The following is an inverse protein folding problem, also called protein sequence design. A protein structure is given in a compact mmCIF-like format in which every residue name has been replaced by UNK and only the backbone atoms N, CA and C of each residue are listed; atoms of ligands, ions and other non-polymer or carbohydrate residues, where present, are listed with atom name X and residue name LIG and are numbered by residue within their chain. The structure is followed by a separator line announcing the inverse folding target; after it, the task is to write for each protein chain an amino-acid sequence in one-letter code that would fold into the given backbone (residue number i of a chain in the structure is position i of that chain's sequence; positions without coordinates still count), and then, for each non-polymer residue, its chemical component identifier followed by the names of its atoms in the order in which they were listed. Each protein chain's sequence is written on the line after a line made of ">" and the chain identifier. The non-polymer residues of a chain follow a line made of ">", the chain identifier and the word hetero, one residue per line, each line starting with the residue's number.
data_IF_478786403208
#
_entry.id   IF_478786403208
#
_cell.length_a   1.000
_cell.length_b   1.000
_cell.length_c   1.000
_cell.angle_alpha   90.00
_cell.angle_beta   90.00
_cell.angle_gamma   90.00
#
_symmetry.space_group_name_H-M   'P 1'
#
loop_
_entity.id
_entity.type
_entity.pdbx_description
1 polymer ?
#
# COMPACT_ATOMS: atom_id res chain seq x y z
N UNK A 1 -2.15 5.15 -2.95
CA UNK A 1 -2.96 6.63 -3.45
C UNK A 1 -4.29 7.03 -2.46
N UNK A 2 -4.16 8.31 -2.17
CA UNK A 2 -5.28 8.39 -1.64
C UNK A 2 -6.23 9.82 -1.96
N UNK A 3 -7.16 9.85 -2.31
CA UNK A 3 -7.74 11.17 -2.80
C UNK A 3 -9.28 11.48 -2.12
N UNK A 4 -8.79 12.50 -1.83
CA UNK A 4 -9.66 13.20 -0.47
C UNK A 4 -11.28 13.60 -1.10
N UNK A 5 -11.75 13.46 -2.25
CA UNK A 5 -12.28 14.31 -3.19
C UNK A 5 -13.54 13.25 -3.10
N UNK A 6 -13.00 11.85 -3.44
CA UNK A 6 -13.51 10.88 -3.83
C UNK A 6 -13.43 9.75 -2.16
N UNK A 7 -13.15 10.28 -1.35
CA UNK A 7 -13.21 9.33 -0.46
C UNK A 7 -12.00 8.28 -0.65
N UNK A 8 -11.32 8.02 -1.75
CA UNK A 8 -10.57 7.46 -1.62
C UNK A 8 -9.56 6.94 -1.33
N UNK A 9 -9.00 5.37 -1.17
CA UNK A 9 -7.68 5.10 -0.29
C UNK A 9 -7.79 3.67 -1.16
N UNK A 10 -6.32 3.62 -1.91
CA UNK A 10 -6.42 2.31 -2.18
C UNK A 10 -4.45 1.89 -2.20
N UNK A 11 -3.96 1.11 -1.87
CA UNK A 11 -2.34 0.56 -2.28
C UNK A 11 -2.78 -0.56 -3.65
N UNK A 12 -1.89 -0.94 -4.23
CA UNK A 12 -1.41 -1.89 -5.26
C UNK A 12 -0.37 -2.11 -4.64
N UNK A 13 -0.08 -3.33 -4.90
CA UNK A 13 1.17 -3.84 -4.67
C UNK A 13 1.89 -5.24 -6.22
N UNK A 14 3.13 -5.27 -6.02
CA UNK A 14 3.82 -6.14 -7.41
C UNK A 14 4.41 -6.75 -6.38
N UNK A 15 5.10 -7.65 -6.59
CA UNK A 15 6.34 -8.54 -5.84
C UNK A 15 6.64 -9.52 -7.10
N UNK A 16 7.73 -9.29 -7.15
CA UNK A 16 8.65 -9.88 -7.94
C UNK A 16 9.26 -10.89 -6.90
N UNK A 17 9.48 -12.17 -6.94
CA UNK A 17 9.82 -12.95 -6.05
C UNK A 17 11.23 -13.33 -6.94
N UNK A 18 11.53 -13.29 -7.49
CA UNK A 18 12.90 -13.46 -8.75
C UNK A 18 13.99 -12.89 -8.40
N UNK A 19 13.65 -11.63 -7.93
CA UNK A 19 13.60 -10.13 -7.91
C UNK A 19 14.42 -10.17 -6.51
N UNK A 20 13.47 -10.63 -5.55
CA UNK A 20 13.64 -10.57 -4.05
C UNK A 20 15.06 -11.71 -3.76
N UNK A 21 14.18 -12.85 -4.67
CA UNK A 21 15.44 -13.90 -4.30
C UNK A 21 16.66 -14.22 -4.89
N UNK A 22 16.87 -12.70 -5.51
CA UNK A 22 18.20 -12.64 -5.97
C UNK A 22 19.31 -11.68 -5.32
N UNK A 23 18.62 -10.87 -4.09
CA UNK A 23 18.97 -10.01 -3.45
C UNK A 23 19.32 -10.96 -2.26
N UNK A 24 18.26 -11.96 -1.42
CA UNK A 24 18.61 -12.40 -0.50
C UNK A 24 17.99 -13.64 -0.95
N UNK A 25 19.06 -15.10 -1.10
CA UNK A 25 18.30 -16.48 -2.00
C UNK A 25 17.79 -17.31 -0.76
N UNK A 26 17.45 -16.93 1.05
CA UNK A 26 16.64 -17.21 2.07
C UNK A 26 15.73 -16.58 2.26
N UNK A 27 15.18 -15.59 1.80
CA UNK A 27 14.05 -14.71 2.01
C UNK A 27 12.55 -15.06 1.81
N UNK A 28 11.88 -14.92 3.09
CA UNK A 28 10.51 -15.76 3.54
C UNK A 28 9.82 -15.03 2.51
N UNK A 29 9.52 -15.20 1.09
CA UNK A 29 8.56 -14.54 0.43
C UNK A 29 7.08 -14.52 0.78
N UNK A 30 6.70 -15.73 1.49
CA UNK A 30 5.44 -15.63 2.40
C UNK A 30 5.66 -14.53 3.29
N UNK A 31 6.07 -14.04 3.96
CA UNK A 31 6.05 -13.28 5.03
C UNK A 31 5.92 -12.16 4.33
N UNK A 32 7.01 -11.79 3.23
CA UNK A 32 6.95 -9.97 2.72
C UNK A 32 5.36 -10.17 1.87
N UNK A 33 5.37 -11.47 1.43
CA UNK A 33 3.43 -11.32 0.74
C UNK A 33 2.41 -10.75 1.59
N UNK A 34 2.55 -11.17 2.95
CA UNK A 34 1.61 -11.12 4.11
C UNK A 34 1.86 -9.90 4.87
N UNK A 35 3.09 -9.51 4.51
CA UNK A 35 3.46 -7.63 4.91
C UNK A 35 2.99 -6.97 4.29
N UNK A 36 2.90 -7.29 3.24
CA UNK A 36 2.42 -6.38 2.14
C UNK A 36 1.18 -6.25 1.64
N UNK A 37 -0.15 -7.37 2.04
CA UNK A 37 -1.38 -7.25 1.60
C UNK A 37 -1.85 -6.85 2.92
N UNK A 38 -1.26 -6.93 4.32
CA UNK A 38 -1.91 -5.72 5.51
C UNK A 38 -1.56 -4.46 5.08
N UNK A 39 -0.93 -4.07 4.27
CA UNK A 39 -0.75 -2.66 3.68
C UNK A 39 -2.59 -2.39 3.12
N UNK A 40 -2.87 -3.32 1.79
CA UNK A 40 -3.74 -3.01 1.19
C UNK A 40 -5.04 -3.77 1.79
N UNK A 41 -5.38 -4.50 3.07
CA UNK A 41 -6.56 -4.54 4.16
C UNK A 41 -6.60 -3.41 4.82
N UNK A 42 -5.65 -2.94 5.12
CA UNK A 42 -6.16 -1.47 5.62
C UNK A 42 -6.68 -0.32 4.81
N UNK A 43 -5.91 0.12 3.49
CA UNK A 43 -6.68 0.36 2.44
C UNK A 43 -8.45 0.28 2.60
N UNK A 44 -8.54 -1.36 2.79
CA UNK A 44 -10.07 -1.73 2.25
C UNK A 44 -10.58 -1.49 3.63
N UNK A 45 -10.23 -1.13 4.52
CA UNK A 45 -10.86 -0.96 5.84
C UNK A 45 -11.29 -2.83 6.50
N UNK A 46 -12.84 -2.47 7.11
CA UNK A 46 -13.06 -3.71 7.90
C UNK A 46 -12.09 -4.32 8.53
N UNK A 47 -12.88 -5.41 9.11
CA UNK A 47 -12.05 -6.39 10.41
C UNK A 47 -10.77 -6.95 9.79
N UNK A 48 -10.67 -6.50 8.22
CA UNK A 48 -9.12 -7.19 7.84
C UNK A 48 -8.01 -6.01 8.41
N UNK A 49 -8.38 -4.64 8.73
CA UNK A 49 -7.45 -3.92 8.74
C UNK A 49 -7.21 -3.34 10.14
N UNK A 50 -7.36 -4.41 11.31
CA UNK A 50 -7.36 -4.62 12.46
C UNK A 50 -7.31 -3.16 13.04
N UNK A 51 -6.63 -2.26 13.85
CA UNK A 51 -6.60 -1.40 14.50
C UNK A 51 -7.50 -0.02 13.60
N UNK A 52 -7.09 0.12 12.19
CA UNK A 52 -7.95 0.64 11.31
C UNK A 52 -9.31 0.34 10.93
N UNK A 53 -9.88 -0.88 11.44
CA UNK A 53 -11.32 -1.03 10.75
C UNK A 53 -12.63 0.07 10.84
N UNK A 54 -12.40 0.79 11.58
CA UNK A 54 -13.69 1.63 11.60
C UNK A 54 -13.24 3.23 11.39
N UNK A 55 -11.69 3.10 10.98
CA UNK A 55 -11.62 4.72 10.60
C UNK A 55 -11.64 5.03 8.85
N UNK A 56 -11.75 6.37 9.04
CA UNK A 56 -12.02 6.71 7.64
C UNK A 56 -11.46 6.62 6.61
N UNK A 57 -11.30 6.48 5.46
CA UNK A 57 -10.16 6.60 4.34
C UNK A 57 -8.88 8.04 4.45
N UNK A 58 -9.16 8.72 5.25
CA UNK A 58 -7.94 9.76 5.42
C UNK A 58 -7.08 9.42 6.30
N UNK A 59 -8.35 9.12 7.95
CA UNK A 59 -7.36 8.47 8.69
C UNK A 59 -6.18 7.31 8.01
N UNK A 60 -7.13 6.59 7.99
CA UNK A 60 -5.81 4.97 7.41
C UNK A 60 -5.35 5.32 6.68
N UNK A 61 -5.53 6.43 5.67
CA UNK A 61 -4.06 6.60 4.98
C UNK A 61 -3.17 7.51 5.69
N UNK A 62 -3.13 8.16 6.65
CA UNK A 62 -2.38 9.02 7.64
C UNK A 62 -1.90 7.43 8.57
N UNK A 63 -2.44 6.60 8.99
CA UNK A 63 -1.79 5.47 9.22
C UNK A 63 -1.09 5.04 8.56
N UNK A 64 -1.18 4.47 7.14
CA UNK A 64 -0.34 4.15 6.61
C UNK A 64 1.35 5.09 5.95
N UNK A 65 1.37 6.30 5.72
CA UNK A 65 2.13 7.06 5.77
C UNK A 65 3.39 7.53 6.90
N UNK A 66 2.52 6.86 8.37
CA UNK A 66 2.93 6.88 9.68
C UNK A 66 4.24 6.41 9.36
N UNK A 67 5.56 6.56 9.75
CA UNK A 67 7.08 5.79 9.82
C UNK A 67 7.04 4.63 10.87
N UNK A 68 6.30 4.05 11.37
CA UNK A 68 5.87 3.51 12.57
C UNK A 68 6.12 1.99 12.42
N UNK A 69 6.57 1.03 10.94
CA UNK A 69 6.52 -0.16 10.52
C UNK A 69 7.23 -1.19 11.06
N UNK A 70 8.91 -0.84 11.07
CA UNK A 70 10.16 -1.59 11.19
C UNK A 70 10.03 -2.49 10.00
N UNK A 71 8.78 -3.34 9.68
CA UNK A 71 8.55 -4.66 8.65
C UNK A 71 8.54 -3.84 6.86
N UNK A 72 7.76 -3.13 7.16
CA UNK A 72 7.21 -2.01 5.34
C UNK A 72 7.50 -0.63 5.61
N UNK A 73 8.29 -0.16 5.59
CA UNK A 73 7.96 1.26 5.52
C UNK A 73 7.82 2.22 4.30
N UNK A 74 7.27 3.06 4.21
CA UNK A 74 6.26 4.13 3.92
C UNK A 74 7.35 4.52 3.10
N UNK A 75 7.52 5.00 1.86
CA UNK A 75 8.18 6.46 1.27
C UNK A 75 7.49 7.61 1.65
N UNK A 76 8.57 8.78 1.09
CA UNK A 76 7.68 9.99 1.13
C UNK A 76 6.38 9.74 0.45
N UNK A 77 5.32 10.83 0.91
CA UNK A 77 4.23 11.41 0.46
C UNK A 77 4.39 12.11 -0.61
N UNK A 78 4.15 12.05 -1.90
CA UNK A 78 3.88 12.62 -3.13
C UNK A 78 2.29 13.44 -3.54
N UNK A 79 2.33 14.84 -3.42
CA UNK A 79 1.10 15.17 -4.26
C UNK A 79 0.77 15.00 -5.84
N UNK A 80 -0.60 15.55 -6.02
CA UNK A 80 -0.43 14.97 -7.59
C UNK A 80 -2.27 15.68 -8.07
N UNK A 81 -2.65 16.08 -8.66
CA UNK A 81 -4.00 15.72 -9.96
C UNK A 81 -4.51 14.86 -10.09
N UNK A 82 -5.36 14.01 -10.20
CA UNK A 82 -6.39 12.80 -10.91
C UNK A 82 -7.84 13.37 -11.46
N UNK A 83 -8.36 13.03 -12.50
CA UNK A 83 -9.65 13.01 -12.66
C UNK A 83 -10.27 11.66 -11.63
N UNK A 84 -9.32 10.34 -12.00
CA UNK A 84 -9.90 9.20 -11.42
C UNK A 84 -8.47 8.23 -10.90
N UNK A 85 -8.87 8.54 -9.65
CA UNK A 85 -7.97 8.00 -8.39
C UNK A 85 -7.83 6.16 -8.63
N UNK A 86 -8.82 5.43 -9.20
CA UNK A 86 -8.40 4.31 -9.38
C UNK A 86 -7.89 4.23 -10.32
N UNK A 87 -8.40 4.13 -11.86
CA UNK A 87 -7.10 4.40 -12.63
C UNK A 87 -5.49 4.70 -12.60
N UNK A 88 -5.76 6.04 -11.75
CA UNK A 88 -4.42 6.55 -11.52
C UNK A 88 -3.00 5.58 -10.41
N UNK A 89 -4.12 5.00 -9.96
CA UNK A 89 -2.89 4.25 -9.21
C UNK A 89 -2.17 2.88 -9.94
N UNK A 90 -3.60 2.10 -10.47
CA UNK A 90 -3.10 1.12 -11.82
C UNK A 90 -2.22 1.54 -12.71
N UNK A 91 -2.23 2.83 -13.02
CA UNK A 91 -0.90 3.55 -14.11
C UNK A 91 0.10 3.49 -12.99
N UNK A 92 0.07 3.73 -12.08
CA UNK A 92 1.38 4.61 -11.05
C UNK A 92 2.22 3.11 -10.74
N UNK A 93 1.60 2.30 -10.53
CA UNK A 93 2.05 0.60 -10.22
C UNK A 93 2.89 0.02 -11.51
N UNK A 94 2.34 0.47 -12.74
CA UNK A 94 2.38 -0.13 -13.88
C UNK A 94 4.01 1.15 -14.02
N UNK A 95 3.77 2.33 -14.27
CA UNK A 95 5.06 2.91 -14.25
C UNK A 95 6.00 2.80 -13.15
N UNK A 96 5.88 2.46 -11.91
CA UNK A 96 7.32 2.86 -11.14
C UNK A 96 7.78 1.47 -10.56
N UNK A 97 7.13 0.73 -10.90
CA UNK A 97 7.44 -0.58 -10.11
C UNK A 97 7.25 -2.16 -10.88
N UNK A 98 6.51 -1.94 -11.98
CA UNK A 98 6.28 -3.44 -12.58
C UNK A 98 7.48 -3.19 -13.77
#
# INVERSE_FOLDING_TARGET
>A
MYCRATSFVAARVHLDEDRLRALDPSADVRAVRAALRAVECVCCGGEQAGQAAEEDPGRRFRWLVAPRSTVVQPGPVHTGLTADAEAEVERLLDLLVR
#
